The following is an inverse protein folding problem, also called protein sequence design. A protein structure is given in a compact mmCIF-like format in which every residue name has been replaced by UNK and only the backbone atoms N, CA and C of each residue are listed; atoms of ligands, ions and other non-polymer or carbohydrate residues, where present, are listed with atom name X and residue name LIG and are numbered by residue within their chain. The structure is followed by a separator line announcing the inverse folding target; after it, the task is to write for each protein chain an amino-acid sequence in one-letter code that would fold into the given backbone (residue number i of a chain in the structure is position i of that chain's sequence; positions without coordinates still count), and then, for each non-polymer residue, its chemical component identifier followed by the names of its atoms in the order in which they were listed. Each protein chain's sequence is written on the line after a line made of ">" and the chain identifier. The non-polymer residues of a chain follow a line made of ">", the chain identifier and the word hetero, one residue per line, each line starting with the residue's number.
data_IF_974921594160
#
_entry.id   IF_974921594160
#
_cell.length_a   1.000
_cell.length_b   1.000
_cell.length_c   1.000
_cell.angle_alpha   90.00
_cell.angle_beta   90.00
_cell.angle_gamma   90.00
#
_symmetry.space_group_name_H-M   'P 1'
#
loop_
_entity.id
_entity.type
_entity.pdbx_description
1 polymer ?
#
# COMPACT_ATOMS: atom_id res chain seq x y z
N UNK A 1 -14.04 2.87 -16.98
CA UNK A 1 -13.02 3.09 -16.29
C UNK A 1 -12.12 3.46 -17.71
N UNK A 2 -11.44 4.66 -17.32
CA UNK A 2 -10.48 5.25 -18.18
C UNK A 2 -9.03 5.44 -17.72
N UNK A 3 -7.87 4.71 -17.93
CA UNK A 3 -6.77 4.28 -17.64
C UNK A 3 -6.34 6.02 -17.39
N UNK A 4 -5.96 6.55 -16.48
CA UNK A 4 -5.54 8.22 -16.55
C UNK A 4 -4.00 8.05 -16.42
N UNK A 5 -3.24 8.62 -17.56
CA UNK A 5 -1.74 8.86 -17.32
C UNK A 5 -1.48 10.19 -17.14
N UNK A 6 -1.00 10.23 -16.17
CA UNK A 6 -0.39 11.69 -15.85
C UNK A 6 1.09 12.40 -16.87
N UNK A 7 0.41 13.21 -17.12
CA UNK A 7 1.61 14.35 -18.04
C UNK A 7 3.17 14.44 -17.23
N UNK A 8 3.54 13.96 -16.22
CA UNK A 8 4.24 13.85 -15.47
C UNK A 8 4.91 12.78 -15.36
N UNK A 9 5.20 11.96 -16.62
CA UNK A 9 5.25 10.54 -16.74
C UNK A 9 5.86 9.64 -15.28
N UNK A 10 4.55 9.41 -14.69
CA UNK A 10 4.62 8.66 -13.54
C UNK A 10 3.37 8.05 -13.78
N UNK A 11 3.31 6.45 -13.80
CA UNK A 11 2.49 5.51 -13.88
C UNK A 11 0.73 5.96 -14.20
N UNK A 12 0.35 4.85 -15.42
CA UNK A 12 -1.23 4.03 -15.56
C UNK A 12 -1.51 3.87 -14.11
N UNK A 13 -2.87 5.03 -13.95
CA UNK A 13 -3.70 4.55 -12.91
C UNK A 13 -4.88 4.47 -13.53
N UNK A 14 -5.92 3.75 -12.59
CA UNK A 14 -7.51 3.33 -12.84
C UNK A 14 -8.33 4.69 -11.90
N UNK A 15 -8.69 5.57 -12.70
CA UNK A 15 -9.91 6.85 -11.42
C UNK A 15 -11.12 6.04 -12.25
N UNK A 16 -11.87 6.43 -11.40
CA UNK A 16 -13.37 6.53 -11.19
C UNK A 16 -14.08 7.75 -11.24
N UNK A 17 -14.86 8.08 -11.77
CA UNK A 17 -15.64 8.99 -11.76
C UNK A 17 -17.11 8.82 -11.49
N UNK A 18 -17.16 9.03 -9.96
CA UNK A 18 -18.54 8.43 -9.79
C UNK A 18 -19.94 9.33 -9.50
N UNK A 19 -21.33 9.76 -9.96
CA UNK A 19 -22.27 10.56 -9.44
C UNK A 19 -23.14 9.63 -8.45
N UNK A 20 -23.34 10.35 -7.53
CA UNK A 20 -24.81 9.95 -6.97
C UNK A 20 -25.98 10.90 -6.30
N UNK A 21 -26.93 10.14 -6.13
CA UNK A 21 -28.05 11.25 -5.88
C UNK A 21 -28.57 10.61 -4.50
N UNK A 22 -28.23 10.12 -4.04
CA UNK A 22 -28.29 9.38 -2.01
C UNK A 22 -27.20 9.77 -1.61
N UNK A 23 -25.70 9.68 -1.95
CA UNK A 23 -24.46 10.28 -1.74
C UNK A 23 -23.71 8.71 -1.78
N UNK A 24 -22.38 9.10 -2.20
CA UNK A 24 -21.57 8.17 -2.06
C UNK A 24 -21.00 7.05 -0.88
N UNK A 25 -21.13 6.24 -1.11
CA UNK A 25 -19.93 4.52 -0.32
C UNK A 25 -18.78 5.48 0.09
N UNK A 26 -18.23 4.93 0.74
CA UNK A 26 -16.75 5.12 1.31
C UNK A 26 -15.87 4.57 0.58
N UNK A 27 -15.11 5.02 0.34
CA UNK A 27 -13.74 4.35 -1.21
C UNK A 27 -13.74 3.05 -0.66
N UNK A 28 -13.48 2.83 0.13
CA UNK A 28 -12.98 1.57 0.45
C UNK A 28 -13.68 0.44 0.66
N UNK A 29 -15.50 0.79 0.90
CA UNK A 29 -16.67 0.08 0.69
C UNK A 29 -16.20 -0.26 -1.04
N UNK A 30 -16.52 0.96 -1.26
CA UNK A 30 -16.24 0.63 -2.88
C UNK A 30 -14.97 -0.27 -3.45
N UNK A 31 -13.68 0.10 -3.16
CA UNK A 31 -12.64 -0.90 -3.68
C UNK A 31 -13.36 -2.18 -3.32
N UNK A 32 -13.48 -2.89 -1.93
CA UNK A 32 -13.61 -3.71 -1.30
C UNK A 32 -15.25 -4.82 -2.64
N UNK A 33 -15.77 -4.23 -2.85
CA UNK A 33 -17.02 -4.15 -3.68
C UNK A 33 -16.55 -4.88 -4.57
N UNK A 34 -15.76 -3.88 -5.58
CA UNK A 34 -14.67 -4.50 -6.81
C UNK A 34 -13.88 -5.35 -6.93
N UNK A 35 -12.75 -4.99 -5.96
CA UNK A 35 -12.13 -6.59 -5.73
C UNK A 35 -13.06 -7.59 -5.81
N UNK A 36 -14.00 -7.78 -5.26
CA UNK A 36 -14.28 -9.30 -5.36
C UNK A 36 -14.76 -9.42 -7.19
N UNK A 37 -15.15 -8.56 -7.69
CA UNK A 37 -15.20 -8.88 -9.53
C UNK A 37 -14.34 -8.50 -10.30
N UNK A 38 -13.34 -7.77 -10.39
CA UNK A 38 -12.41 -7.40 -10.84
C UNK A 38 -10.79 -7.72 -10.65
N UNK A 39 -10.11 -8.24 -11.12
CA UNK A 39 -8.68 -8.04 -11.05
C UNK A 39 -8.20 -6.79 -10.55
N UNK A 40 -7.37 -6.87 -9.82
CA UNK A 40 -6.37 -6.06 -8.91
C UNK A 40 -5.76 -4.58 -10.06
N UNK A 41 -5.91 -5.46 -11.37
CA UNK A 41 -5.07 -4.46 -12.09
C UNK A 41 -6.08 -3.16 -12.75
N UNK A 42 -7.36 -3.70 -12.32
CA UNK A 42 -8.62 -2.77 -12.08
C UNK A 42 -9.31 -2.23 -11.65
N UNK A 43 -8.61 -2.17 -10.22
CA UNK A 43 -9.32 -1.49 -8.92
C UNK A 43 -8.80 0.07 -9.04
N UNK A 44 -9.98 0.83 -8.82
CA UNK A 44 -9.76 2.03 -9.18
C UNK A 44 -8.63 2.65 -8.14
N UNK A 45 -7.74 3.13 -7.78
CA UNK A 45 -6.85 4.16 -6.76
C UNK A 45 -7.47 5.36 -6.48
N UNK A 46 -8.13 5.82 -7.53
CA UNK A 46 -8.94 7.43 -6.83
C UNK A 46 -10.32 7.20 -7.14
N UNK A 47 -10.83 7.95 -6.53
CA UNK A 47 -12.67 8.01 -6.49
C UNK A 47 -12.84 9.42 -6.57
N UNK A 48 -13.29 9.96 -7.61
CA UNK A 48 -13.57 11.39 -8.24
C UNK A 48 -15.55 11.75 -7.99
N UNK A 49 -16.01 11.95 -6.94
CA UNK A 49 -17.46 12.60 -6.86
C UNK A 49 -17.70 13.96 -8.17
N UNK A 50 -18.65 13.45 -9.10
CA UNK A 50 -18.86 14.45 -9.95
C UNK A 50 -20.48 15.11 -9.72
N UNK A 51 -21.04 16.01 -9.60
CA UNK A 51 -22.60 16.50 -9.62
C UNK A 51 -23.06 15.83 -10.48
N UNK A 52 -22.84 16.17 -11.80
CA UNK A 52 -22.80 15.80 -13.25
C UNK A 52 -21.72 15.58 -13.99
N UNK A 53 -21.64 14.59 -15.14
CA UNK A 53 -20.72 14.28 -16.15
C UNK A 53 -21.15 15.26 -17.25
N UNK A 54 -19.48 16.08 -17.27
CA UNK A 54 -19.69 16.86 -18.43
C UNK A 54 -19.80 16.21 -19.80
N UNK A 55 -20.65 16.78 -20.67
CA UNK A 55 -21.12 16.27 -21.48
C UNK A 55 -20.93 17.13 -22.91
N UNK A 56 -19.84 16.84 -24.08
CA UNK A 56 -20.18 17.04 -25.63
C UNK A 56 -21.32 18.05 -26.19
N UNK A 57 -21.10 18.64 -26.73
CA UNK A 57 -23.14 19.12 -27.45
C UNK A 57 -23.15 17.49 -28.27
N UNK A 58 -22.84 16.62 -28.64
CA UNK A 58 -23.65 15.39 -28.77
C UNK A 58 -23.96 14.85 -27.54
N UNK A 59 -24.10 15.00 -26.44
CA UNK A 59 -24.38 13.77 -25.10
C UNK A 59 -23.59 12.78 -24.34
N UNK A 60 -22.55 12.61 -25.83
CA UNK A 60 -21.07 12.12 -24.71
C UNK A 60 -20.81 12.70 -23.97
N UNK A 61 -19.79 11.50 -23.11
CA UNK A 61 -19.36 12.31 -22.01
C UNK A 61 -17.94 12.78 -22.35
N UNK A 62 -17.45 14.08 -22.02
CA UNK A 62 -16.43 15.25 -22.31
C UNK A 62 -15.33 15.03 -21.80
N UNK A 63 -14.33 13.81 -21.82
CA UNK A 63 -13.36 13.24 -20.94
C UNK A 63 -12.10 14.16 -20.96
N UNK A 64 -11.52 15.48 -21.66
CA UNK A 64 -11.19 16.24 -21.31
C UNK A 64 -11.06 17.40 -20.05
N UNK A 65 -12.92 17.37 -20.28
CA UNK A 65 -13.84 18.47 -18.99
C UNK A 65 -13.41 17.39 -17.58
N UNK A 66 -13.28 16.51 -17.22
CA UNK A 66 -13.39 15.70 -15.93
C UNK A 66 -12.22 16.10 -15.88
N UNK A 67 -12.27 16.70 -14.27
CA UNK A 67 -11.60 17.04 -13.50
C UNK A 67 -10.56 16.30 -12.95
N UNK A 68 -9.24 16.50 -12.95
CA UNK A 68 -7.92 15.43 -12.72
C UNK A 68 -8.37 14.80 -11.49
N UNK A 69 -8.17 14.00 -11.08
CA UNK A 69 -7.94 13.07 -9.68
C UNK A 69 -7.72 13.63 -8.91
N UNK A 70 -8.21 14.68 -7.87
CA UNK A 70 -7.46 15.75 -6.96
C UNK A 70 -6.21 15.11 -6.53
N UNK A 71 -5.11 15.75 -7.02
CA UNK A 71 -3.97 15.71 -5.09
C UNK A 71 -4.85 15.53 -4.44
N UNK A 72 -4.67 13.85 -3.82
CA UNK A 72 -5.20 13.53 -2.85
C UNK A 72 -5.84 15.07 -1.76
N UNK A 73 -6.59 15.35 -1.59
CA UNK A 73 -7.01 16.90 -1.09
C UNK A 73 -6.41 17.30 -0.11
N UNK A 74 -5.26 17.89 -0.09
CA UNK A 74 -4.29 17.93 1.19
C UNK A 74 -4.90 18.70 2.04
N UNK A 75 -5.30 17.66 2.97
CA UNK A 75 -5.36 18.05 4.32
C UNK A 75 -4.70 19.84 4.66
N UNK A 76 -4.93 20.67 4.18
CA UNK A 76 -4.53 21.99 4.89
C UNK A 76 -5.20 22.48 6.21
N UNK A 77 -5.11 21.54 6.86
CA UNK A 77 -5.43 21.93 8.27
C UNK A 77 -4.24 21.53 9.19
N UNK A 78 -3.11 22.54 9.01
CA UNK A 78 -2.37 22.47 10.31
C UNK A 78 -1.85 21.24 11.60
N UNK A 79 -0.68 20.30 10.89
CA UNK A 79 -0.59 19.81 11.88
C UNK A 79 -0.88 17.86 10.93
N UNK A 80 0.55 17.12 11.47
CA UNK A 80 0.30 15.93 10.63
C UNK A 80 -0.55 14.86 10.97
N UNK A 81 -1.44 15.11 9.56
CA UNK A 81 -2.85 13.78 9.69
C UNK A 81 -2.73 12.61 9.98
N UNK A 82 -1.64 12.32 10.58
CA UNK A 82 -1.31 10.84 11.64
C UNK A 82 -2.76 11.34 12.88
N UNK A 83 -3.85 10.92 12.88
CA UNK A 83 -5.06 10.68 13.70
C UNK A 83 -4.32 10.66 15.31
N UNK A 84 -4.83 11.94 15.99
CA UNK A 84 -4.43 12.43 17.03
C UNK A 84 -4.45 10.95 18.50
N UNK A 85 -5.18 9.84 17.59
CA UNK A 85 -5.28 8.82 18.47
C UNK A 85 -4.84 7.45 17.93
N UNK A 86 -3.50 7.23 16.67
CA UNK A 86 -2.95 6.95 16.38
C UNK A 86 -1.26 6.44 17.11
N UNK A 87 -1.08 5.20 17.35
CA UNK A 87 -0.19 4.77 18.32
C UNK A 87 1.26 4.85 17.83
N UNK A 88 1.79 5.02 18.93
CA UNK A 88 3.71 5.54 18.15
C UNK A 88 3.95 4.62 17.05
N UNK A 89 4.14 3.66 17.00
CA UNK A 89 4.30 2.41 16.09
C UNK A 89 3.51 3.07 14.88
N UNK A 90 2.24 3.07 14.40
CA UNK A 90 1.84 4.05 13.75
C UNK A 90 2.04 5.39 13.21
N UNK A 91 2.82 6.40 13.91
CA UNK A 91 3.55 7.39 13.52
C UNK A 91 4.81 7.39 12.59
N UNK A 92 5.26 6.20 13.27
CA UNK A 92 6.81 5.18 13.06
C UNK A 92 6.58 5.39 11.41
N UNK A 93 5.64 4.52 11.29
CA UNK A 93 5.96 3.52 10.04
C UNK A 93 5.17 4.51 8.75
N UNK A 94 4.37 5.44 9.25
CA UNK A 94 3.46 6.49 8.16
C UNK A 94 5.07 7.36 8.64
N UNK A 95 5.98 7.97 9.15
CA UNK A 95 7.05 8.96 8.54
C UNK A 95 7.86 8.26 7.86
N UNK A 96 8.24 6.88 8.05
CA UNK A 96 8.94 6.53 6.99
C UNK A 96 8.69 6.06 5.62
N UNK A 97 7.24 5.71 5.78
CA UNK A 97 6.30 5.81 4.30
C UNK A 97 6.70 6.81 3.57
N UNK A 98 6.48 8.25 4.43
CA UNK A 98 6.25 9.59 3.92
C UNK A 98 7.74 9.82 3.57
N UNK A 99 8.72 9.54 4.21
CA UNK A 99 10.14 9.72 3.40
C UNK A 99 10.38 8.67 2.20
N UNK A 100 9.91 7.87 2.33
CA UNK A 100 10.63 6.26 0.86
C UNK A 100 9.87 6.88 -0.07
N UNK A 101 8.20 7.70 0.09
CA UNK A 101 7.59 7.46 -1.46
C UNK A 101 7.53 9.19 -1.43
N UNK A 102 8.60 10.09 -0.82
CA UNK A 102 8.89 11.26 -1.01
C UNK A 102 7.14 12.32 -1.32
N UNK A 103 6.53 11.83 -0.07
CA UNK A 103 4.96 12.57 0.22
C UNK A 103 5.02 13.38 0.96
N UNK A 104 4.68 14.62 1.42
CA UNK A 104 4.45 15.14 2.55
C UNK A 104 3.60 14.53 3.41
N UNK A 105 2.85 13.65 3.48
CA UNK A 105 1.99 12.85 4.71
C UNK A 105 1.55 11.31 3.47
N UNK A 106 1.43 10.41 4.77
CA UNK A 106 0.65 9.61 4.47
C UNK A 106 -0.28 8.47 5.21
N UNK A 107 -1.22 8.68 4.95
CA UNK A 107 -2.75 8.20 5.95
C UNK A 107 -2.52 6.90 6.74
N UNK A 108 -3.19 6.58 7.48
CA UNK A 108 -3.14 5.53 7.99
C UNK A 108 -3.72 3.98 7.44
N UNK A 109 -4.55 4.42 6.55
CA UNK A 109 -5.11 3.73 5.57
C UNK A 109 -5.21 3.99 4.40
N UNK A 110 -3.58 4.81 4.26
CA UNK A 110 -3.64 4.79 2.13
C UNK A 110 -2.66 3.39 2.03
N UNK A 111 -2.78 2.55 1.10
CA UNK A 111 -2.42 1.69 0.48
C UNK A 111 -0.65 1.86 0.06
N UNK A 112 0.84 1.13 0.51
CA UNK A 112 1.43 1.55 0.37
C UNK A 112 2.10 1.60 -1.73
N UNK A 113 1.65 0.75 -2.18
CA UNK A 113 1.38 0.82 -3.58
C UNK A 113 0.57 1.05 -4.38
N UNK A 114 -0.42 1.68 -3.72
CA UNK A 114 -1.58 2.65 -4.33
C UNK A 114 -0.76 3.97 -4.38
N UNK A 115 0.04 4.58 -3.20
CA UNK A 115 0.97 5.95 -3.32
C UNK A 115 2.34 5.92 -3.71
N UNK A 116 2.31 4.48 -4.77
CA UNK A 116 3.56 4.45 -5.82
C UNK A 116 4.79 3.49 -5.38
N UNK A 117 4.31 3.04 -4.16
CA UNK A 117 5.46 2.01 -3.84
C UNK A 117 5.61 0.41 -4.33
N UNK A 118 7.35 0.14 -5.00
CA UNK A 118 7.41 -0.66 -5.96
C UNK A 118 8.12 -1.47 -5.00
N UNK A 119 9.16 -2.73 -5.63
CA UNK A 119 9.68 -3.61 -4.88
C UNK A 119 10.66 -2.64 -4.12
N UNK A 120 11.46 -1.87 -4.90
CA UNK A 120 12.61 -1.09 -4.15
C UNK A 120 12.56 0.13 -3.03
N UNK A 121 11.61 0.60 -3.06
CA UNK A 121 10.61 1.56 -2.44
C UNK A 121 10.10 0.50 -0.84
N UNK A 122 9.88 -0.68 -0.89
CA UNK A 122 9.59 -1.92 -0.33
C UNK A 122 10.76 -2.29 0.24
N UNK A 123 11.49 -2.35 -0.35
CA UNK A 123 13.26 -2.74 -0.07
C UNK A 123 13.64 -1.72 0.87
N UNK A 124 13.48 -0.90 0.61
CA UNK A 124 13.99 0.72 1.49
C UNK A 124 13.61 0.77 2.55
N UNK A 125 11.90 0.62 2.84
CA UNK A 125 11.01 0.87 3.66
C UNK A 125 11.40 -0.50 4.93
N UNK A 126 11.62 -1.51 4.37
CA UNK A 126 11.92 -2.95 4.96
C UNK A 126 13.31 -2.87 5.83
N UNK A 127 13.99 -2.17 4.95
CA UNK A 127 15.28 -1.65 5.49
C UNK A 127 15.70 -1.08 7.25
N UNK A 128 14.48 0.71 6.68
CA UNK A 128 14.75 1.06 8.07
C UNK A 128 13.45 0.78 9.17
N UNK A 129 12.32 0.33 8.68
CA UNK A 129 11.96 -0.62 9.73
C UNK A 129 12.51 -1.53 10.33
N UNK A 130 13.23 -1.85 9.68
CA UNK A 130 14.65 -2.60 10.66
C UNK A 130 15.40 -2.49 11.29
N UNK A 131 16.03 -1.65 11.17
CA UNK A 131 16.82 -0.52 11.94
C UNK A 131 16.29 0.14 12.61
N UNK A 132 15.09 0.49 12.62
CA UNK A 132 14.09 1.43 13.92
C UNK A 132 13.70 1.02 14.83
N UNK A 133 13.13 -0.47 14.58
CA UNK A 133 12.27 -1.65 15.67
C UNK A 133 12.67 -2.92 15.90
N UNK A 134 12.34 -3.05 17.30
CA UNK A 134 13.33 -4.28 17.78
C UNK A 134 12.23 -5.24 16.99
N UNK A 135 11.34 -4.93 16.53
CA UNK A 135 10.94 -6.81 16.04
C UNK A 135 11.10 -6.90 14.62
N UNK A 136 10.82 -7.88 14.61
CA UNK A 136 11.20 -8.98 12.93
C UNK A 136 9.62 -8.50 12.19
N UNK A 137 10.13 -7.39 11.05
CA UNK A 137 9.46 -7.13 9.98
C UNK A 137 10.04 -8.25 8.94
N UNK A 138 8.90 -8.89 8.16
CA UNK A 138 9.17 -9.59 6.96
C UNK A 138 9.19 -8.63 5.97
N UNK A 139 9.95 -9.07 5.02
CA UNK A 139 9.24 -8.13 3.51
C UNK A 139 7.99 -8.83 3.15
N UNK A 140 7.09 -10.03 3.85
CA UNK A 140 6.25 -10.30 3.05
C UNK A 140 4.96 -9.42 3.82
N UNK A 141 5.22 -9.51 4.81
CA UNK A 141 4.34 -8.58 5.58
C UNK A 141 3.67 -7.03 5.43
N UNK A 142 5.18 -6.50 4.96
CA UNK A 142 4.91 -5.17 4.10
C UNK A 142 3.59 -5.58 2.30
N UNK A 143 3.81 -6.84 2.10
CA UNK A 143 2.48 -6.88 0.93
C UNK A 143 1.50 -7.62 1.32
N UNK A 144 0.93 -8.38 2.47
CA UNK A 144 -0.34 -8.64 3.20
C UNK A 144 -0.41 -7.84 4.31
N UNK A 145 -0.08 -6.60 4.65
CA UNK A 145 -0.52 -5.83 5.26
C UNK A 145 0.27 -4.19 4.68
N UNK A 146 -0.65 -4.05 3.71
CA UNK A 146 0.13 -2.70 2.27
C UNK A 146 -0.57 -1.60 2.93
N UNK A 147 -1.24 -1.28 4.03
CA UNK A 147 -1.76 0.25 5.32
C UNK A 147 -0.74 -0.04 6.13
N UNK A 148 -0.44 1.44 7.01
CA UNK A 148 0.14 1.77 8.04
C UNK A 148 -0.83 0.84 9.16
N UNK A 149 -2.27 1.05 9.23
CA UNK A 149 -3.02 0.42 10.32
C UNK A 149 -2.59 -1.07 10.30
N UNK A 150 -2.43 -1.70 8.82
CA UNK A 150 -2.47 -3.26 8.86
C UNK A 150 -1.62 -3.71 9.23
N UNK A 151 -0.51 -2.78 9.11
CA UNK A 151 1.38 -3.41 9.29
C UNK A 151 1.13 -3.00 11.01
N UNK A 152 0.91 -2.09 11.43
CA UNK A 152 0.91 -1.83 13.32
C UNK A 152 0.56 -2.73 13.51
N UNK A 153 -0.45 -3.21 12.97
CA UNK A 153 -1.72 -3.81 14.04
C UNK A 153 -1.12 -5.39 14.00
N UNK A 154 -0.49 -6.15 12.96
CA UNK A 154 0.14 -7.14 12.76
C UNK A 154 1.52 -7.33 13.70
N UNK A 155 2.13 -6.39 13.51
CA UNK A 155 3.18 -5.96 14.49
C UNK A 155 3.45 -6.18 15.73
N UNK A 156 2.20 -4.88 16.85
CA UNK A 156 1.50 -5.25 17.63
C UNK A 156 1.16 -6.41 18.17
N UNK A 157 0.08 -7.46 17.03
CA UNK A 157 0.00 -8.76 17.41
C UNK A 157 0.83 -9.67 17.40
N UNK A 158 2.25 -9.73 16.76
CA UNK A 158 2.84 -10.78 16.50
C UNK A 158 4.17 -11.08 17.60
N UNK A 159 3.43 -10.66 18.72
CA UNK A 159 4.67 -11.14 19.82
C UNK A 159 5.65 -12.57 20.09
N UNK A 160 4.35 -13.62 19.16
CA UNK A 160 4.42 -15.22 19.55
C UNK A 160 4.86 -15.77 18.53
N UNK A 161 3.91 -14.78 17.01
CA UNK A 161 4.45 -15.81 15.59
C UNK A 161 5.93 -15.43 14.83
N UNK A 162 7.02 -14.28 15.37
CA UNK A 162 7.91 -14.18 14.55
C UNK A 162 9.51 -15.13 14.82
N UNK A 163 8.78 -16.02 15.90
CA UNK A 163 10.08 -16.82 16.53
C UNK A 163 10.01 -17.73 15.43
N UNK A 164 8.81 -18.65 15.37
CA UNK A 164 8.62 -19.90 14.60
C UNK A 164 8.96 -20.29 13.20
N UNK A 165 9.02 -18.69 12.54
CA UNK A 165 9.09 -19.09 11.19
C UNK A 165 10.73 -18.84 10.80
N UNK A 166 11.70 -17.83 11.55
CA UNK A 166 12.76 -18.10 11.80
C UNK A 166 13.59 -19.10 12.14
N UNK A 167 13.11 -19.60 13.14
CA UNK A 167 13.60 -20.69 13.91
C UNK A 167 13.23 -22.09 12.99
N UNK A 168 11.86 -21.99 11.99
CA UNK A 168 12.36 -22.61 10.70
C UNK A 168 12.77 -22.51 9.49
N UNK A 169 13.59 -21.33 9.33
CA UNK A 169 14.18 -20.93 7.99
C UNK A 169 16.18 -21.40 8.43
N UNK A 170 16.12 -21.16 9.99
CA UNK A 170 17.71 -21.30 10.57
C UNK A 170 17.52 -23.18 10.16
N UNK A 171 16.88 -23.54 11.31
CA UNK A 171 16.55 -25.32 11.03
C UNK A 171 16.83 -25.80 9.65
N UNK A 172 15.65 -25.20 8.14
CA UNK A 172 16.28 -25.12 7.03
C UNK A 172 17.60 -24.77 6.65
N UNK A 173 18.45 -23.83 6.64
CA UNK A 173 19.98 -23.33 6.24
C UNK A 173 20.63 -24.48 7.27
N UNK A 174 20.69 -25.11 8.46
CA UNK A 174 21.27 -25.73 9.06
C UNK A 174 20.91 -27.62 8.30
N UNK A 175 19.84 -27.89 7.94
CA UNK A 175 19.66 -29.28 6.99
C UNK A 175 20.07 -29.08 6.11
N UNK A 176 20.21 -27.69 4.85
CA UNK A 176 20.77 -27.56 3.70
C UNK A 176 22.43 -27.95 3.92
N UNK A 177 22.91 -27.37 5.11
CA UNK A 177 24.63 -27.75 5.23
C UNK A 177 25.16 -28.92 5.74
N UNK A 178 24.32 -29.52 6.58
CA UNK A 178 24.43 -31.04 6.88
C UNK A 178 24.31 -32.00 5.48
N UNK A 179 23.45 -32.12 4.21
CA UNK A 179 23.40 -32.57 3.41
C UNK A 179 24.65 -32.40 2.36
N UNK A 180 25.22 -30.83 2.38
CA UNK A 180 26.32 -30.66 1.67
C UNK A 180 27.71 -31.39 2.39
N UNK A 181 27.65 -31.39 3.84
CA UNK A 181 28.73 -32.19 4.62
C UNK A 181 28.71 -33.79 4.37
N UNK A 182 27.80 -34.45 3.89
CA UNK A 182 27.77 -35.66 3.61
C UNK A 182 28.13 -36.38 2.52
N UNK A 183 28.06 -35.67 1.61
CA UNK A 183 28.49 -35.93 0.17
C UNK A 183 30.14 -35.61 -0.50
N UNK A 184 30.93 -35.13 0.87
CA UNK A 184 32.19 -35.28 1.08
C UNK A 184 32.95 -36.18 1.46
N UNK A 185 32.16 -37.58 2.12
CA UNK A 185 33.06 -38.52 2.63
C UNK A 185 32.40 -40.17 2.06
N UNK A 186 32.53 -40.28 0.71
CA UNK A 186 32.90 -41.48 0.26
C UNK A 186 34.19 -41.99 -0.08
N UNK A 187 34.91 -42.82 1.02
CA UNK A 187 36.28 -43.50 0.81
C UNK A 187 36.82 -44.21 0.02
N UNK A 188 37.75 -44.29 -0.81
CA UNK A 188 37.86 -45.15 -1.93
C UNK A 188 38.54 -46.61 -1.26
#
# INVERSE_FOLDING_TARGET
>A
MKVWTGENGTSDRVVAYLISSKGLPEEQSLRRHLAQKLPDVMIPTDYVKLDAFPLTPNAKVDRKRLPPPGERQARRGSGPAVDRSASELQRLIAAIWSEVLEQPEVGLDDNFFDLGGHSLLTVRVHSKLSSELDVRVSITDLFRHPTVRSLAAHLEGDGDDGEAMSDARDRAAARRDALRHRRRRRPS
#
